data_IF_311641938576
#
_entry.id   IF_311641938576
#
_cell.length_a   1.000
_cell.length_b   1.000
_cell.length_c   1.000
_cell.angle_alpha   90.00
_cell.angle_beta   90.00
_cell.angle_gamma   90.00
#
_symmetry.space_group_name_H-M   'P 1'
#
loop_
_entity.id
_entity.type
_entity.pdbx_description
1 polymer ?
#
# COMPACT_ATOMS: atom_id res chain seq x y z
N UNK A 1 4.83 -0.86 -8.55
CA UNK A 1 5.26 -1.55 -10.18
C UNK A 1 6.98 -1.72 -10.03
N UNK A 2 7.66 -1.04 -9.04
CA UNK A 2 9.28 -1.66 -9.41
C UNK A 2 9.34 -2.82 -8.85
N UNK A 3 8.83 -2.64 -6.97
CA UNK A 3 8.88 -3.57 -6.35
C UNK A 3 8.20 -4.96 -7.18
N UNK A 4 6.92 -5.01 -7.36
CA UNK A 4 6.10 -5.91 -7.92
C UNK A 4 6.65 -6.96 -8.66
N UNK A 5 7.73 -6.26 -9.57
CA UNK A 5 8.61 -6.83 -10.81
C UNK A 5 9.30 -7.26 -10.50
N UNK A 6 10.49 -6.36 -9.53
CA UNK A 6 11.30 -7.23 -8.93
C UNK A 6 11.28 -8.26 -7.80
N UNK A 7 10.01 -8.26 -7.36
CA UNK A 7 9.75 -9.57 -6.18
C UNK A 7 9.07 -10.52 -7.30
N UNK A 8 9.05 -10.98 -8.59
CA UNK A 8 7.80 -11.79 -8.92
C UNK A 8 6.54 -11.86 -8.66
N UNK A 9 5.82 -10.70 -8.53
CA UNK A 9 4.32 -10.59 -7.99
C UNK A 9 3.07 -10.25 -9.04
N UNK A 10 2.41 -11.47 -8.97
CA UNK A 10 1.67 -11.75 -9.87
C UNK A 10 0.79 -10.45 -9.87
N UNK A 11 -0.04 -10.42 -11.00
CA UNK A 11 -1.29 -9.25 -11.09
C UNK A 11 -2.04 -9.42 -10.16
N UNK A 12 -2.09 -8.07 -10.01
CA UNK A 12 -3.15 -7.38 -8.18
C UNK A 12 -2.22 -8.59 -7.20
N UNK A 13 -1.63 -9.42 -6.89
CA UNK A 13 -0.95 -9.99 -5.66
C UNK A 13 -0.34 -8.59 -4.66
N UNK A 14 -0.96 -8.95 -3.50
CA UNK A 14 -0.65 -7.96 -2.73
C UNK A 14 0.45 -8.13 -1.66
N UNK A 15 1.58 -6.85 -1.51
CA UNK A 15 2.53 -6.46 -1.01
C UNK A 15 2.35 -5.98 0.59
N UNK A 16 2.59 -6.76 2.26
CA UNK A 16 2.86 -5.64 3.35
C UNK A 16 3.62 -4.97 3.04
N UNK A 17 3.79 -3.64 3.41
CA UNK A 17 4.52 -2.94 3.28
C UNK A 17 4.96 -2.17 4.83
N UNK A 18 6.04 -1.86 5.68
CA UNK A 18 5.81 -1.30 6.90
C UNK A 18 6.85 0.10 6.59
N UNK A 19 6.32 1.53 7.48
CA UNK A 19 6.61 2.75 6.92
C UNK A 19 7.36 2.74 8.43
N UNK A 20 8.79 2.46 8.56
CA UNK A 20 9.62 2.35 9.69
C UNK A 20 9.75 3.76 10.49
N UNK A 21 9.34 4.90 10.14
CA UNK A 21 9.22 6.27 10.77
C UNK A 21 8.21 5.91 11.74
N UNK A 22 8.21 7.30 12.69
CA UNK A 22 7.77 7.69 13.87
C UNK A 22 6.38 8.03 13.59
N UNK A 23 6.12 8.57 12.83
CA UNK A 23 4.40 8.86 12.00
C UNK A 23 4.16 7.78 11.44
N UNK A 24 4.83 6.64 10.22
CA UNK A 24 4.25 5.42 9.69
C UNK A 24 3.94 4.43 10.04
N UNK A 25 3.00 3.90 9.14
CA UNK A 25 1.88 2.80 9.44
C UNK A 25 2.26 1.88 8.45
N UNK A 26 1.10 0.77 8.91
CA UNK A 26 1.30 -0.51 7.75
C UNK A 26 0.54 -0.38 6.93
N UNK A 27 0.77 -0.75 5.51
CA UNK A 27 0.68 -0.50 4.17
C UNK A 27 0.35 -2.09 3.59
N UNK A 28 -0.63 -1.98 2.57
CA UNK A 28 -0.44 -3.60 1.74
C UNK A 28 -1.15 -2.30 0.39
N UNK A 29 -0.28 -3.07 -0.81
CA UNK A 29 -0.21 -2.21 -2.08
C UNK A 29 -0.40 -3.58 -2.71
N UNK A 30 -0.95 -3.76 -3.91
CA UNK A 30 -1.24 -4.51 -5.38
C UNK A 30 -1.27 -3.54 -5.98
N UNK A 31 -0.77 -3.81 -7.58
CA UNK A 31 -0.72 -3.49 -8.48
C UNK A 31 -1.27 -4.23 -9.97
N UNK A 32 -2.54 -3.73 -10.38
CA UNK A 32 -3.19 -4.21 -10.99
C UNK A 32 -2.60 -3.72 -12.53
N UNK A 33 -2.10 -4.70 -13.13
CA UNK A 33 -1.31 -4.50 -14.52
C UNK A 33 -1.82 -4.15 -15.41
N UNK A 34 -3.37 -4.81 -15.39
CA UNK A 34 -4.11 -5.14 -17.03
C UNK A 34 -4.66 -3.36 -17.01
N UNK A 35 -4.97 -2.82 -15.72
CA UNK A 35 -5.38 -1.26 -15.30
C UNK A 35 -4.24 -0.14 -15.52
N UNK A 36 -3.34 -0.52 -15.30
CA UNK A 36 -1.76 -0.07 -14.96
C UNK A 36 -2.25 1.40 -13.36
N UNK A 37 -2.58 0.38 -12.43
CA UNK A 37 -3.38 0.96 -11.68
C UNK A 37 -2.87 0.24 -10.15
N UNK A 38 -2.43 1.17 -9.48
CA UNK A 38 -1.70 0.49 -7.95
C UNK A 38 -2.50 1.24 -6.84
N UNK A 39 -2.70 0.33 -6.05
CA UNK A 39 -3.93 0.16 -4.71
C UNK A 39 -3.15 0.12 -3.80
N UNK A 40 -3.28 1.32 -2.37
CA UNK A 40 -3.03 0.93 -1.35
C UNK A 40 -3.77 1.06 -0.30
N UNK A 41 -3.79 0.55 0.28
CA UNK A 41 -4.59 0.27 1.24
C UNK A 41 -3.61 -0.07 3.23
N UNK A 42 -4.61 0.55 4.35
CA UNK A 42 -3.92 1.11 5.47
C UNK A 42 -5.05 1.38 6.14
N UNK A 43 -4.14 1.28 7.98
CA UNK A 43 -5.08 1.71 8.61
C UNK A 43 -5.29 3.09 8.73
N UNK A 44 -6.78 3.56 8.74
CA UNK A 44 -7.37 5.16 9.36
C UNK A 44 -7.57 5.19 10.71
N UNK A 45 -6.95 6.03 11.29
CA UNK A 45 -8.14 6.30 12.61
C UNK A 45 -8.30 7.98 12.55
N UNK A 46 -9.55 8.53 12.92
CA UNK A 46 -9.47 9.76 13.34
C UNK A 46 -9.10 10.36 14.45
N UNK A 47 -8.02 11.45 14.36
CA UNK A 47 -7.01 11.85 15.62
C UNK A 47 -7.84 13.50 16.23
N UNK A 48 -9.07 13.75 15.55
CA UNK A 48 -9.97 14.98 16.14
C UNK A 48 -11.04 15.19 15.10
N UNK A 49 -11.84 16.55 15.81
CA UNK A 49 -13.24 16.60 15.18
C UNK A 49 -13.06 18.00 15.07
N UNK A 50 -13.27 19.25 14.39
CA UNK A 50 -13.48 20.72 14.72
C UNK A 50 -15.11 20.66 14.81
N UNK A 51 -15.12 21.90 16.15
CA UNK A 51 -17.07 22.70 16.20
C UNK A 51 -16.98 23.26 15.14
#
# INVERSE_FOLDING_TARGET
PYWATRLGKKNQEEMYVRQVSPRGGELWVSWDQDRNLVRLKGHAKAFGKGD
#
